data_IF_600080271002
#
_entry.id   IF_600080271002
#
_cell.length_a   1.000
_cell.length_b   1.000
_cell.length_c   1.000
_cell.angle_alpha   90.00
_cell.angle_beta   90.00
_cell.angle_gamma   90.00
#
_symmetry.space_group_name_H-M   'P 1'
#
loop_
_entity.id
_entity.type
_entity.pdbx_description
1 polymer ?
#
# COMPACT_ATOMS: atom_id res chain seq x y z
N UNK A 1 18.35 -19.43 13.68
CA UNK A 1 17.09 -18.78 12.77
C UNK A 1 16.88 -19.69 11.97
N UNK A 2 15.38 -20.36 12.12
CA UNK A 2 14.43 -21.39 11.80
C UNK A 2 14.81 -21.96 9.91
N UNK A 3 15.21 -23.07 9.33
CA UNK A 3 15.20 -23.22 8.00
C UNK A 3 14.52 -22.45 7.21
N UNK A 4 12.73 -22.09 7.74
CA UNK A 4 11.77 -21.47 6.96
C UNK A 4 12.17 -19.83 6.77
N UNK A 5 13.14 -19.77 7.87
CA UNK A 5 12.46 -18.42 7.89
C UNK A 5 13.87 -17.61 6.61
N UNK A 6 14.85 -18.58 6.20
CA UNK A 6 15.96 -18.27 5.57
C UNK A 6 15.15 -18.59 4.14
N UNK A 7 14.28 -19.29 3.66
CA UNK A 7 13.90 -19.72 2.40
C UNK A 7 12.86 -18.72 2.06
N UNK A 8 12.44 -18.04 3.05
CA UNK A 8 11.37 -17.01 2.86
C UNK A 8 12.04 -15.69 2.60
N UNK A 9 13.28 -14.90 3.53
CA UNK A 9 13.83 -14.19 3.25
C UNK A 9 14.53 -14.02 1.83
N UNK A 10 15.39 -15.24 1.50
CA UNK A 10 15.76 -15.29 0.16
C UNK A 10 14.94 -15.27 -0.95
N UNK A 11 13.15 -15.98 -0.75
CA UNK A 11 12.30 -15.25 -1.88
C UNK A 11 12.17 -14.06 -1.73
N UNK A 12 11.91 -13.07 -0.71
CA UNK A 12 11.14 -12.09 -0.21
C UNK A 12 12.78 -10.98 -1.29
N UNK A 13 13.93 -11.14 -0.69
CA UNK A 13 14.70 -10.40 -1.63
C UNK A 13 15.07 -11.14 -3.15
N UNK A 14 15.09 -11.97 -3.78
CA UNK A 14 14.71 -12.64 -4.93
C UNK A 14 13.63 -11.65 -5.74
N UNK A 15 12.16 -11.70 -5.20
CA UNK A 15 11.25 -10.87 -5.60
C UNK A 15 11.47 -9.28 -5.83
N UNK A 16 12.35 -8.22 -4.75
CA UNK A 16 12.72 -7.46 -5.10
C UNK A 16 13.63 -6.81 -6.06
N UNK A 17 14.67 -8.12 -6.54
CA UNK A 17 15.26 -7.74 -7.33
C UNK A 17 14.69 -8.35 -8.50
N UNK A 18 13.74 -9.48 -9.00
CA UNK A 18 12.93 -9.97 -9.91
C UNK A 18 12.10 -9.01 -10.73
N UNK A 19 11.21 -7.97 -9.76
CA UNK A 19 10.21 -7.36 -10.48
C UNK A 19 11.17 -6.23 -10.85
N UNK A 20 11.70 -5.45 -10.34
CA UNK A 20 11.99 -4.19 -11.09
C UNK A 20 12.66 -4.55 -12.35
N UNK A 21 13.62 -5.76 -12.50
CA UNK A 21 14.60 -6.14 -13.65
C UNK A 21 13.45 -6.77 -14.51
N UNK A 22 12.05 -7.24 -14.20
CA UNK A 22 11.09 -7.63 -15.21
C UNK A 22 10.53 -6.17 -15.66
N UNK A 23 10.30 -4.97 -14.86
CA UNK A 23 9.70 -3.80 -15.60
C UNK A 23 10.93 -3.09 -16.52
N UNK A 24 12.19 -3.08 -15.91
CA UNK A 24 13.11 -2.06 -16.82
C UNK A 24 13.07 -3.13 -18.30
N UNK A 25 13.53 -4.60 -18.01
CA UNK A 25 13.78 -5.13 -19.37
C UNK A 25 12.54 -4.98 -20.76
N UNK A 26 10.80 -5.06 -19.80
CA UNK A 26 9.83 -4.87 -20.87
C UNK A 26 9.97 -3.09 -21.33
N UNK A 27 10.59 -1.99 -20.28
CA UNK A 27 10.29 -0.89 -20.77
C UNK A 27 11.44 -0.58 -21.63
N UNK A 28 12.30 -1.56 -22.39
CA UNK A 28 13.67 -1.93 -23.06
C UNK A 28 13.04 -2.23 -24.46
N UNK A 29 11.50 -2.77 -24.30
CA UNK A 29 11.52 -3.54 -25.67
C UNK A 29 10.94 -2.39 -26.52
N UNK A 30 10.44 -3.04 -27.96
CA UNK A 30 10.11 -1.64 -29.06
C UNK A 30 8.62 -1.72 -28.61
N UNK A 31 8.44 -1.02 -28.47
CA UNK A 31 7.12 -0.05 -28.23
C UNK A 31 5.38 -0.74 -28.68
N UNK A 32 5.90 -1.11 -29.92
CA UNK A 32 4.44 -2.28 -30.13
C UNK A 32 4.73 -3.46 -29.21
N UNK A 33 5.51 -3.88 -28.69
CA UNK A 33 5.19 -5.19 -28.01
C UNK A 33 4.65 -4.50 -26.54
N UNK A 34 4.99 -3.38 -25.64
CA UNK A 34 4.78 -2.63 -24.84
C UNK A 34 3.21 -2.04 -24.83
N UNK A 35 3.11 -1.70 -26.06
CA UNK A 35 1.17 -1.69 -26.04
C UNK A 35 0.57 -2.59 -25.76
N UNK A 36 1.17 -3.88 -26.87
CA UNK A 36 0.18 -5.04 -26.77
C UNK A 36 -0.30 -6.17 -25.24
N UNK A 37 0.84 -5.46 -24.28
CA UNK A 37 1.14 -6.12 -22.74
C UNK A 37 0.16 -4.80 -22.00
N UNK A 38 -0.23 -3.88 -22.55
CA UNK A 38 -0.99 -2.80 -21.53
C UNK A 38 -2.57 -3.60 -21.43
N UNK A 39 -2.89 -3.33 -20.21
CA UNK A 39 -4.76 -4.09 -20.41
C UNK A 39 -5.94 -2.93 -20.70
N UNK A 40 -6.50 -2.95 -21.43
CA UNK A 40 -7.41 -2.30 -22.35
C UNK A 40 -8.74 -2.71 -21.78
N UNK A 41 -9.44 -1.71 -21.17
CA UNK A 41 -10.26 -2.36 -20.55
C UNK A 41 -12.17 -3.06 -21.23
N UNK A 42 -11.94 -2.70 -22.80
CA UNK A 42 -12.41 -2.95 -23.76
C UNK A 42 -12.49 -4.46 -24.14
N UNK A 43 -11.00 -4.81 -23.83
CA UNK A 43 -10.87 -6.22 -23.64
C UNK A 43 -10.97 -6.76 -22.79
N UNK A 44 -11.49 -8.38 -22.55
CA UNK A 44 -11.04 -9.73 -21.38
C UNK A 44 -10.08 -10.00 -21.71
N UNK A 45 -8.70 -9.73 -21.14
CA UNK A 45 -7.59 -10.87 -21.36
C UNK A 45 -7.07 -10.69 -20.03
N UNK A 46 -7.04 -11.62 -19.62
CA UNK A 46 -6.13 -12.27 -17.90
C UNK A 46 -4.94 -11.51 -18.13
N UNK A 47 -4.05 -12.46 -19.38
CA UNK A 47 -2.63 -12.10 -19.38
C UNK A 47 -2.20 -10.76 -19.64
N UNK A 48 -2.93 -9.97 -20.41
CA UNK A 48 -2.88 -8.22 -20.30
C UNK A 48 -3.05 -8.01 -18.63
N UNK A 49 -4.20 -8.40 -18.20
CA UNK A 49 -4.61 -7.67 -16.93
C UNK A 49 -3.08 -8.15 -15.44
N UNK A 50 -2.36 -9.41 -15.89
CA UNK A 50 -1.14 -9.34 -14.97
C UNK A 50 -0.08 -8.55 -15.59
N UNK A 51 0.20 -8.52 -16.90
CA UNK A 51 1.43 -8.12 -17.61
C UNK A 51 1.56 -6.53 -17.60
N UNK A 52 -0.36 -5.92 -17.43
CA UNK A 52 0.28 -4.51 -17.66
C UNK A 52 0.96 -4.19 -16.16
N UNK A 53 1.13 -4.56 -15.31
CA UNK A 53 1.50 -4.02 -13.95
C UNK A 53 2.87 -4.06 -14.47
N UNK A 54 3.83 -4.64 -15.25
CA UNK A 54 5.21 -4.33 -15.42
C UNK A 54 5.64 -3.37 -16.78
N UNK A 55 4.70 -2.78 -17.52
CA UNK A 55 4.19 -2.13 -18.41
C UNK A 55 4.64 -0.73 -17.85
N UNK A 56 5.32 0.37 -18.36
CA UNK A 56 5.44 1.45 -17.80
C UNK A 56 5.40 2.91 -19.05
N UNK A 57 4.40 3.55 -18.65
CA UNK A 57 3.73 4.63 -20.01
C UNK A 57 5.18 5.39 -20.14
N UNK A 58 6.27 5.78 -19.15
CA UNK A 58 7.22 6.81 -19.50
C UNK A 58 8.30 6.43 -18.46
N UNK A 59 9.71 7.21 -18.75
CA UNK A 59 10.64 6.79 -17.51
C UNK A 59 10.24 7.21 -15.96
N UNK A 60 9.73 8.38 -16.14
CA UNK A 60 9.19 8.87 -15.07
C UNK A 60 8.14 7.85 -14.05
N UNK A 61 7.43 7.69 -15.07
CA UNK A 61 6.36 6.99 -14.60
C UNK A 61 7.33 5.43 -13.63
N UNK A 62 8.15 4.81 -14.76
CA UNK A 62 8.75 3.36 -13.91
C UNK A 62 9.72 3.90 -12.95
N UNK A 63 10.56 4.97 -13.29
CA UNK A 63 11.23 5.36 -11.69
C UNK A 63 10.75 5.47 -10.54
N UNK A 64 9.36 6.37 -10.52
CA UNK A 64 8.71 6.82 -9.48
C UNK A 64 8.25 5.24 -8.83
N UNK A 65 7.39 4.48 -10.03
CA UNK A 65 6.97 2.94 -9.34
C UNK A 65 7.83 2.00 -8.55
N UNK A 66 9.35 2.15 -9.51
CA UNK A 66 10.35 1.18 -8.86
C UNK A 66 10.99 1.87 -7.24
N UNK A 67 11.39 2.89 -7.31
CA UNK A 67 11.99 3.67 -5.98
C UNK A 67 10.66 3.57 -4.91
N UNK A 68 9.23 2.90 -4.98
CA UNK A 68 8.19 3.36 -4.29
C UNK A 68 8.43 1.83 -4.07
N UNK A 69 8.14 1.00 -4.65
CA UNK A 69 8.30 -0.30 -4.69
C UNK A 69 9.36 -0.55 -3.31
N UNK A 70 11.13 -0.63 -3.97
CA UNK A 70 11.94 -1.08 -3.05
C UNK A 70 11.66 0.07 -1.89
N UNK A 71 11.26 1.16 -1.45
CA UNK A 71 11.19 1.74 -0.73
C UNK A 71 10.25 1.03 0.85
N UNK A 72 9.31 1.37 0.05
CA UNK A 72 7.91 0.43 0.83
C UNK A 72 8.31 -0.88 0.94
N UNK A 73 8.70 -1.69 0.06
CA UNK A 73 9.25 -3.25 0.55
C UNK A 73 10.14 -3.44 1.31
N UNK A 74 10.94 -2.92 1.22
CA UNK A 74 12.08 -3.29 2.49
C UNK A 74 11.75 -2.86 3.12
N UNK A 75 11.53 -1.18 3.17
CA UNK A 75 10.67 -0.80 4.98
C UNK A 75 9.60 -1.88 5.54
N UNK A 76 8.61 -1.91 4.97
CA UNK A 76 7.62 -3.54 5.85
C UNK A 76 8.17 -4.87 5.72
N UNK A 77 9.35 -5.20 4.72
CA UNK A 77 9.75 -5.95 5.31
C UNK A 77 10.79 -5.98 6.48
N UNK A 78 11.69 -4.97 6.81
CA UNK A 78 12.46 -4.95 7.77
C UNK A 78 12.07 -4.90 9.11
N UNK A 79 10.15 -3.94 9.18
CA UNK A 79 9.44 -4.11 10.69
C UNK A 79 9.16 -5.41 10.74
N UNK A 80 8.54 -6.23 9.43
CA UNK A 80 8.02 -7.84 9.66
C UNK A 80 9.36 -9.05 10.02
N UNK A 81 10.63 -8.47 9.72
CA UNK A 81 11.98 -8.80 9.90
C UNK A 81 12.25 -8.88 11.44
N UNK A 82 11.94 -7.83 12.21
CA UNK A 82 12.26 -7.72 13.62
C UNK A 82 11.19 -8.53 14.28
N UNK A 83 9.71 -8.45 13.96
CA UNK A 83 8.80 -9.31 14.49
C UNK A 83 8.66 -10.38 14.06
N UNK A 84 9.75 -11.42 13.36
CA UNK A 84 10.00 -12.52 13.50
C UNK A 84 8.95 -13.16 12.36
N UNK A 85 8.19 -11.83 11.34
CA UNK A 85 6.97 -12.12 10.47
C UNK A 85 6.97 -12.38 9.27
N UNK A 86 9.01 -12.78 8.50
CA UNK A 86 9.24 -13.00 7.33
C UNK A 86 7.98 -13.98 6.82
N UNK A 87 7.37 -15.02 7.08
CA UNK A 87 6.88 -15.79 5.86
C UNK A 87 5.67 -14.95 5.96
N UNK A 88 4.90 -14.73 7.09
CA UNK A 88 3.39 -13.71 6.87
C UNK A 88 3.75 -12.75 5.92
N UNK A 89 4.83 -11.92 5.70
CA UNK A 89 4.55 -10.97 5.23
C UNK A 89 5.13 -11.65 3.34
N UNK A 90 5.67 -12.34 3.44
CA UNK A 90 5.96 -13.17 1.93
C UNK A 90 4.34 -13.33 1.22
N UNK A 91 3.55 -14.31 2.08
CA UNK A 91 2.02 -14.40 1.71
C UNK A 91 1.83 -12.98 1.66
N UNK A 92 1.89 -12.08 2.31
CA UNK A 92 0.93 -10.78 1.48
C UNK A 92 1.55 -10.43 0.31
N UNK A 93 3.09 -9.91 0.59
CA UNK A 93 3.63 -9.89 -0.84
C UNK A 93 3.20 -10.66 -1.59
N UNK A 94 3.27 -11.75 -2.33
CA UNK A 94 2.87 -13.15 -3.13
C UNK A 94 1.02 -12.78 -3.45
N UNK A 95 0.52 -12.22 -2.72
CA UNK A 95 -0.69 -11.56 -2.88
C UNK A 95 -0.96 -10.62 -3.28
N UNK A 96 0.04 -9.85 -2.56
CA UNK A 96 -0.16 -8.28 -3.60
C UNK A 96 0.27 -8.07 -4.98
N UNK A 97 1.25 -9.16 -5.23
CA UNK A 97 2.01 -9.28 -6.97
C UNK A 97 1.18 -9.97 -7.44
N UNK A 98 -0.03 -11.33 -7.24
CA UNK A 98 -0.11 -11.92 -8.44
C UNK A 98 -1.57 -11.84 -8.04
N UNK A 99 -2.13 -11.73 -7.00
CA UNK A 99 -3.75 -11.44 -7.29
C UNK A 99 -4.36 -10.00 -7.37
N UNK A 100 -3.54 -8.77 -6.75
CA UNK A 100 -4.07 -7.42 -6.88
C UNK A 100 -4.46 -6.76 -8.22
N UNK A 101 -3.24 -7.82 -9.59
CA UNK A 101 -3.32 -7.40 -10.71
C UNK A 101 -5.06 -7.60 -11.22
N UNK A 102 -5.03 -8.52 -10.79
CA UNK A 102 -6.79 -9.24 -11.39
C UNK A 102 -7.63 -8.30 -10.77
N UNK A 103 -7.65 -8.00 -9.69
CA UNK A 103 -9.05 -7.30 -8.56
C UNK A 103 -8.96 -6.00 -9.58
N UNK A 104 -7.82 -5.17 -9.68
CA UNK A 104 -7.44 -4.16 -10.05
C UNK A 104 -8.54 -4.03 -11.76
N UNK A 105 -7.92 -4.85 -12.54
CA UNK A 105 -8.21 -4.78 -14.06
C UNK A 105 -9.70 -4.97 -14.08
N UNK A 106 -10.13 -6.14 -13.10
CA UNK A 106 -11.20 -6.75 -13.21
C UNK A 106 -12.19 -5.32 -13.16
N UNK A 107 -11.81 -4.85 -11.93
CA UNK A 107 -13.03 -3.76 -11.11
C UNK A 107 -12.59 -2.55 -12.21
N UNK A 108 -11.47 -2.36 -12.65
CA UNK A 108 -11.61 -1.02 -13.46
C UNK A 108 -11.76 -1.14 -14.94
N UNK A 109 -12.31 -2.15 -15.68
CA UNK A 109 -12.46 -2.77 -16.46
C UNK A 109 -14.30 -2.62 -16.35
N UNK A 110 -14.69 -3.33 -15.24
CA UNK A 110 -16.53 -3.15 -14.80
C UNK A 110 -16.66 -1.26 -15.14
N UNK A 111 -15.68 -1.02 -14.33
CA UNK A 111 -16.27 0.55 -14.10
C UNK A 111 -16.32 1.63 -15.01
N UNK A 112 -15.12 1.31 -16.24
CA UNK A 112 -14.85 1.59 -17.23
C UNK A 112 -15.94 1.73 -18.70
N UNK A 113 -16.46 -0.06 -18.57
CA UNK A 113 -17.79 -0.23 -19.61
C UNK A 113 -18.90 0.01 -19.23
N UNK A 114 -19.19 0.05 -17.81
CA UNK A 114 -20.88 0.01 -17.36
C UNK A 114 -21.16 1.82 -17.10
N UNK A 115 -20.02 2.30 -16.69
CA UNK A 115 -19.90 3.52 -15.97
C UNK A 115 -19.34 4.39 -16.88
N UNK A 116 -18.08 4.32 -17.01
CA UNK A 116 -17.77 5.68 -18.03
C UNK A 116 -17.95 5.61 -19.37
N UNK A 117 -18.41 4.18 -19.95
CA UNK A 117 -19.00 4.26 -21.05
C UNK A 117 -17.70 4.33 -22.44
N UNK A 118 -16.13 3.98 -21.80
CA UNK A 118 -14.87 4.32 -22.67
C UNK A 118 -14.12 3.48 -22.41
N UNK A 119 -13.07 2.99 -23.65
CA UNK A 119 -12.20 2.09 -23.70
C UNK A 119 -10.82 3.20 -22.74
N UNK A 120 -10.90 2.78 -21.54
CA UNK A 120 -9.34 2.91 -21.00
C UNK A 120 -8.47 2.25 -21.08
N UNK A 121 -7.04 2.40 -20.93
CA UNK A 121 -5.65 1.49 -20.64
C UNK A 121 -5.31 1.81 -19.06
N UNK A 122 -5.00 0.80 -18.95
CA UNK A 122 -3.85 0.69 -17.71
C UNK A 122 -2.99 -0.13 -17.84
N UNK A 123 -1.95 0.66 -17.34
CA UNK A 123 -0.06 0.11 -17.02
C UNK A 123 0.63 0.49 -15.90
N UNK A 124 1.13 -0.26 -14.94
CA UNK A 124 2.45 0.04 -14.10
C UNK A 124 2.19 -0.44 -12.93
N UNK A 125 3.38 -0.61 -12.49
CA UNK A 125 3.63 -1.38 -11.03
C UNK A 125 2.38 -0.50 -9.78
N UNK A 126 2.24 0.44 -9.85
CA UNK A 126 1.49 1.47 -9.15
C UNK A 126 0.69 0.83 -7.83
N UNK A 127 -0.53 -0.14 -8.68
CA UNK A 127 -1.63 -0.53 -7.84
C UNK A 127 -0.67 -1.50 -6.72
N UNK A 128 0.30 -2.40 -7.09
CA UNK A 128 0.82 -2.83 -6.35
C UNK A 128 1.74 -1.99 -5.07
N UNK A 129 2.68 -1.28 -5.86
CA UNK A 129 3.00 0.06 -4.74
C UNK A 129 2.11 0.33 -3.86
N UNK A 130 0.68 1.04 -4.23
CA UNK A 130 -0.22 0.85 -3.53
C UNK A 130 -0.51 -0.10 -2.42
N UNK A 131 -0.66 -1.21 -2.91
CA UNK A 131 -0.66 -2.79 -2.31
C UNK A 131 -0.03 -2.69 -1.02
N UNK A 132 1.77 -2.37 -1.37
CA UNK A 132 2.19 -2.10 -0.10
C UNK A 132 2.22 -1.30 0.96
N UNK A 133 2.19 0.00 0.09
CA UNK A 133 1.88 1.39 1.05
C UNK A 133 0.33 0.74 1.79
N UNK A 134 -1.01 0.38 1.44
CA UNK A 134 -1.90 -0.03 2.64
C UNK A 134 -1.38 -1.21 3.28
N UNK A 135 -0.53 -2.10 3.39
CA UNK A 135 0.23 -3.22 4.05
C UNK A 135 0.92 -2.53 5.23
N UNK A 136 1.48 -1.63 5.06
CA UNK A 136 2.16 -0.73 6.26
C UNK A 136 1.45 -0.54 7.22
N UNK A 137 0.04 0.17 7.25
CA UNK A 137 -0.67 -0.27 8.02
C UNK A 137 -0.80 -1.56 9.45
N UNK A 138 -1.46 -2.44 8.87
CA UNK A 138 -1.47 -3.95 9.99
C UNK A 138 -0.28 -4.06 9.90
N UNK A 139 1.00 -3.55 9.19
CA UNK A 139 2.22 -3.90 9.99
C UNK A 139 3.12 -3.20 11.30
N UNK A 140 2.39 -1.99 11.03
CA UNK A 140 2.35 -0.83 12.27
C UNK A 140 1.52 -1.20 13.32
N UNK A 141 0.20 -1.66 13.25
CA UNK A 141 -0.72 -2.51 14.02
C UNK A 141 0.01 -3.15 14.93
N UNK A 142 0.85 -4.43 14.14
CA UNK A 142 1.46 -6.01 14.90
C UNK A 142 2.76 -5.17 15.71
N UNK A 143 3.18 -3.78 15.39
CA UNK A 143 4.35 -3.41 15.99
C UNK A 143 3.58 -2.65 17.25
N UNK A 144 2.99 -1.97 17.16
CA UNK A 144 2.47 -1.13 18.23
C UNK A 144 1.58 -1.92 19.46
N UNK A 145 0.99 -3.39 18.77
CA UNK A 145 0.76 -4.16 19.57
C UNK A 145 1.70 -5.54 20.03
N UNK A 146 2.78 -5.29 20.18
CA UNK A 146 3.92 -5.85 20.60
C UNK A 146 4.19 -5.16 21.46
N UNK A 147 4.12 -3.86 21.57
CA UNK A 147 4.87 -2.59 22.36
C UNK A 147 3.60 -2.39 23.65
N UNK A 148 2.59 -2.38 23.51
CA UNK A 148 1.00 -2.17 24.45
C UNK A 148 0.81 -3.23 24.81
N UNK A 149 1.01 -4.34 24.08
CA UNK A 149 0.63 -5.26 24.79
C UNK A 149 -1.25 -5.62 24.97
N UNK A 150 -1.64 -4.36 23.76
CA UNK A 150 -3.35 -4.63 24.49
C UNK A 150 -3.97 -4.13 23.30
N UNK A 151 -5.07 -5.09 23.04
CA UNK A 151 -5.97 -5.24 21.80
C UNK A 151 -6.40 -3.65 21.41
N UNK A 152 -7.02 -3.32 22.41
CA UNK A 152 -7.97 -2.04 22.68
C UNK A 152 -7.09 -0.72 22.08
N UNK A 153 -5.87 -1.04 22.23
CA UNK A 153 -4.80 0.03 22.22
C UNK A 153 -4.86 -0.60 20.30
N UNK A 154 -4.56 -1.61 20.02
CA UNK A 154 -4.38 -1.93 18.66
C UNK A 154 -5.33 -1.73 18.05
N UNK A 155 -6.53 -1.53 18.32
CA UNK A 155 -7.77 -1.56 17.15
C UNK A 155 -7.88 0.39 17.18
N UNK A 156 -7.29 0.93 18.22
CA UNK A 156 -7.57 2.18 18.57
C UNK A 156 -6.58 2.96 17.34
N UNK A 157 -5.70 1.85 17.12
CA UNK A 157 -4.32 2.42 16.53
C UNK A 157 -4.47 2.13 14.77
N UNK A 158 -5.07 0.97 14.46
CA UNK A 158 -5.60 0.47 13.39
C UNK A 158 -6.59 1.49 12.79
N UNK A 159 -7.98 1.81 13.72
CA UNK A 159 -8.56 3.10 13.39
C UNK A 159 -8.63 4.02 13.05
N UNK A 160 -7.12 4.33 13.52
CA UNK A 160 -6.54 6.29 13.64
C UNK A 160 -6.19 6.03 12.49
N UNK A 161 -5.49 4.67 11.94
CA UNK A 161 -4.75 4.72 10.95
C UNK A 161 -5.49 4.78 9.56
N UNK A 162 -6.78 4.25 9.75
CA UNK A 162 -7.70 3.94 8.95
C UNK A 162 -8.45 5.51 8.39
N UNK A 163 -8.80 6.08 9.36
CA UNK A 163 -9.10 7.27 9.48
C UNK A 163 -8.36 8.37 8.64
N UNK A 164 -7.04 8.01 9.16
CA UNK A 164 -6.04 9.73 8.89
C UNK A 164 -5.71 9.02 7.35
N UNK A 165 -5.42 7.98 6.83
CA UNK A 165 -5.42 7.43 5.54
C UNK A 165 -6.73 8.01 4.03
N UNK A 166 -7.80 7.88 4.82
CA UNK A 166 -8.73 8.25 4.18
C UNK A 166 -8.98 9.82 4.50
N UNK A 167 -8.47 10.64 5.17
CA UNK A 167 -8.63 12.08 5.26
C UNK A 167 -7.41 12.55 4.25
N UNK A 168 -6.03 11.88 4.27
CA UNK A 168 -5.25 11.92 3.41
C UNK A 168 -5.44 11.96 1.88
N UNK A 169 -6.31 10.57 1.77
CA UNK A 169 -6.75 10.39 0.35
C UNK A 169 -8.01 11.74 0.02
N UNK A 170 -8.47 12.06 0.95
CA UNK A 170 -9.58 13.10 0.93
C UNK A 170 -9.10 14.73 0.70
N UNK A 171 -7.54 14.99 1.05
CA UNK A 171 -7.11 15.76 0.90
C UNK A 171 -7.11 16.95 -0.34
N UNK A 172 -6.44 16.58 -1.30
CA UNK A 172 -6.72 16.66 -2.45
C UNK A 172 -7.56 17.19 -3.02
N UNK A 173 -9.29 16.85 -2.60
CA UNK A 173 -10.50 17.17 -3.05
C UNK A 173 -11.41 18.33 -1.87
N UNK A 174 -10.49 18.61 -0.75
CA UNK A 174 -10.95 19.39 0.37
C UNK A 174 -11.58 20.70 -0.21
N UNK A 175 -11.14 21.19 -1.10
CA UNK A 175 -11.46 22.47 -2.26
C UNK A 175 -13.15 22.07 -3.28
N UNK A 176 -13.43 21.02 -3.48
CA UNK A 176 -14.57 20.86 -3.81
C UNK A 176 -15.90 20.33 -3.48
N UNK A 177 -16.48 21.38 -2.51
CA UNK A 177 -17.66 22.00 -1.63
C UNK A 177 -17.75 20.91 -0.67
N UNK A 178 -18.04 21.70 0.38
CA UNK A 178 -18.61 21.31 1.84
C UNK A 178 -18.45 19.80 1.93
N UNK A 179 -19.12 18.66 1.14
CA UNK A 179 -19.20 17.63 1.79
C UNK A 179 -17.57 16.85 1.99
N UNK A 180 -17.04 16.91 1.12
CA UNK A 180 -14.85 17.04 1.12
C UNK A 180 -14.27 17.49 2.00
N UNK A 181 -15.00 18.53 2.44
CA UNK A 181 -14.02 19.46 3.92
C UNK A 181 -14.69 18.84 4.90
N UNK A 182 -16.32 18.55 5.25
CA UNK A 182 -16.66 17.69 6.20
C UNK A 182 -16.31 16.29 6.24
N UNK A 183 -16.11 15.45 5.05
CA UNK A 183 -15.86 14.41 5.16
C UNK A 183 -13.53 14.65 5.67
N UNK A 184 -13.27 15.33 5.42
CA UNK A 184 -11.84 15.37 5.97
C UNK A 184 -11.57 15.49 7.17
N UNK A 185 -12.26 16.62 8.11
CA UNK A 185 -12.48 17.30 9.00
C UNK A 185 -12.73 16.20 9.85
N UNK A 186 -13.44 15.46 9.74
CA UNK A 186 -14.76 14.46 10.86
C UNK A 186 -13.20 13.11 10.65
N UNK A 187 -12.58 12.43 9.22
CA UNK A 187 -11.52 11.59 9.45
C UNK A 187 -10.52 11.95 10.18
N UNK A 188 -9.77 13.71 9.55
CA UNK A 188 -8.95 13.39 10.31
C UNK A 188 -8.73 13.69 11.71
N UNK A 189 -10.24 14.43 12.16
CA UNK A 189 -10.07 14.91 13.87
C UNK A 189 -10.56 13.34 14.84
N UNK A 190 -11.45 12.49 14.50
CA UNK A 190 -11.39 11.46 14.78
C UNK A 190 -9.75 9.88 14.42
N UNK A 191 -9.27 10.64 13.88
CA UNK A 191 -8.09 9.99 13.42
C UNK A 191 -6.93 10.43 14.44
N UNK A 192 -6.53 11.96 14.43
CA UNK A 192 -5.87 12.45 15.54
C UNK A 192 -6.29 11.77 16.88
N UNK A 193 -8.10 12.20 17.12
CA UNK A 193 -8.08 11.86 18.83
C UNK A 193 -7.79 10.31 19.21
N UNK A 194 -8.04 9.68 18.26
CA UNK A 194 -7.97 8.26 18.91
C UNK A 194 -6.27 7.84 18.52
N UNK A 195 -5.52 8.53 17.91
CA UNK A 195 -4.07 8.15 17.23
C UNK A 195 -3.36 9.42 18.57
N UNK A 196 -4.14 10.22 19.31
CA UNK A 196 -3.44 10.46 20.81
C UNK A 196 -3.77 9.68 22.03
N UNK A 197 -4.63 9.19 21.86
CA UNK A 197 -4.99 8.18 23.33
C UNK A 197 -3.74 7.20 23.19
N UNK A 198 -3.38 6.40 21.79
CA UNK A 198 -2.38 5.83 21.97
C UNK A 198 -0.74 6.32 22.04
N UNK A 199 -0.91 6.87 21.59
CA UNK A 199 0.28 7.72 21.41
C UNK A 199 1.03 8.12 22.85
N UNK A 200 -0.23 8.63 23.86
CA UNK A 200 0.26 9.09 25.24
C UNK A 200 0.64 7.81 26.28
N UNK A 201 -0.39 6.82 25.87
CA UNK A 201 0.40 5.26 26.25
C UNK A 201 1.59 4.80 25.95
N UNK A 202 1.49 5.23 24.84
CA UNK A 202 3.47 4.69 24.38
C UNK A 202 4.20 5.34 25.28
N UNK A 203 4.24 6.81 25.09
CA UNK A 203 4.84 7.46 25.81
C UNK A 203 4.73 8.06 27.06
N UNK A 204 3.69 7.21 28.14
CA UNK A 204 3.93 6.58 29.21
C UNK A 204 4.59 5.71 29.18
N UNK A 205 4.13 4.93 28.54
CA UNK A 205 5.15 3.36 28.36
C UNK A 205 6.80 3.62 28.38
N UNK A 206 7.10 4.40 27.56
CA UNK A 206 8.51 4.17 27.08
C UNK A 206 9.06 5.39 28.06
N UNK A 207 8.64 6.34 29.15
CA UNK A 207 8.90 6.55 30.36
C UNK A 207 9.21 5.57 31.35
N UNK A 208 9.15 4.67 31.17
CA UNK A 208 9.31 3.46 32.53
C UNK A 208 10.59 2.31 31.54
N UNK A 209 10.79 1.85 30.01
CA UNK A 209 11.20 1.43 29.85
C UNK A 209 12.67 1.77 28.37
N UNK A 210 13.66 1.95 28.75
CA UNK A 210 14.30 2.36 27.79
C UNK A 210 14.02 1.58 26.19
N UNK A 211 14.05 0.39 25.80
CA UNK A 211 13.66 -0.43 25.06
C UNK A 211 12.31 0.32 24.28
N UNK A 212 11.24 0.05 24.88
CA UNK A 212 9.93 0.97 24.60
C UNK A 212 10.33 2.72 24.23
N UNK A 213 10.97 3.47 24.35
CA UNK A 213 11.54 4.45 23.97
C UNK A 213 11.77 4.24 22.47
N UNK A 214 13.15 3.11 22.12
CA UNK A 214 13.40 3.45 21.12
C UNK A 214 12.68 3.01 19.92
N UNK A 215 11.70 1.70 20.68
CA UNK A 215 10.30 0.86 19.04
C UNK A 215 9.50 1.97 19.42
N UNK A 216 8.75 3.01 20.55
CA UNK A 216 8.09 3.73 20.38
C UNK A 216 8.63 5.37 18.93
N UNK A 217 10.08 5.60 18.91
CA UNK A 217 10.61 6.56 17.96
C UNK A 217 10.40 6.21 16.44
N UNK A 218 10.30 4.82 16.69
CA UNK A 218 10.56 4.11 15.31
C UNK A 218 9.20 4.17 14.88
N UNK A 219 8.19 3.40 15.58
CA UNK A 219 6.88 4.01 15.10
C UNK A 219 6.31 4.99 14.49
N UNK A 220 6.26 6.27 15.56
CA UNK A 220 6.28 7.10 15.05
C UNK A 220 6.91 7.60 13.79
N UNK A 221 8.13 7.55 13.54
CA UNK A 221 8.91 7.77 12.02
C UNK A 221 8.28 7.16 10.89
N UNK A 222 7.98 6.09 11.30
CA UNK A 222 7.20 5.21 10.47
C UNK A 222 6.55 5.87 9.97
N UNK A 223 4.87 6.51 10.24
CA UNK A 223 4.04 6.72 10.77
C UNK A 223 3.62 7.89 10.15
N UNK A 224 5.42 9.10 10.11
CA UNK A 224 5.39 10.04 9.61
C UNK A 224 5.84 10.15 8.04
N UNK A 225 6.54 8.42 7.45
CA UNK A 225 7.07 8.61 6.42
C UNK A 225 5.53 7.91 5.92
N UNK A 226 5.26 6.70 6.49
CA UNK A 226 3.62 7.04 5.55
C UNK A 226 3.20 8.29 5.27
N UNK A 227 2.60 8.75 6.13
CA UNK A 227 1.78 9.90 5.29
C UNK A 227 2.55 11.13 4.24
N UNK A 228 3.59 10.91 4.78
CA UNK A 228 3.93 12.18 3.32
C UNK A 228 3.96 11.04 2.18
N UNK A 229 4.47 9.87 2.11
CA UNK A 229 4.52 9.29 0.61
C UNK A 229 2.86 9.13 0.53
N UNK A 230 2.15 9.05 1.20
CA UNK A 230 0.61 8.35 1.27
C UNK A 230 -0.02 10.06 0.59
N UNK A 231 0.79 10.99 1.07
CA UNK A 231 0.07 12.27 0.23
C UNK A 231 0.81 12.37 -1.17
N UNK A 232 1.85 12.13 -1.83
CA UNK A 232 2.36 12.17 -2.59
C UNK A 232 2.11 11.30 -3.73
N UNK A 233 1.28 10.02 -3.39
CA UNK A 233 0.76 8.98 -4.51
C UNK A 233 -0.71 9.84 -4.95
N UNK A 234 -1.38 11.03 -4.28
CA UNK A 234 -2.59 10.96 -5.09
C UNK A 234 -2.27 12.88 -5.80
N UNK A 235 -2.33 12.71 -7.00
CA UNK A 235 -2.25 13.94 -7.25
C UNK A 235 -3.27 14.71 -7.40
N UNK A 236 -2.79 15.96 -7.24
CA UNK A 236 -3.84 17.33 -6.69
C UNK A 236 -4.87 17.37 -7.67
N UNK A 237 -4.75 16.94 -9.04
CA UNK A 237 -5.62 17.27 -10.47
C UNK A 237 -5.69 15.76 -10.73
N UNK A 238 -7.47 15.79 -11.12
CA UNK A 238 -7.84 14.54 -11.34
C UNK A 238 -7.93 14.86 -13.24
N UNK A 239 -6.67 14.91 -13.84
CA UNK A 239 -7.23 15.02 -15.22
C UNK A 239 -7.41 13.74 -16.00
N UNK A 240 -8.48 13.35 -16.15
CA UNK A 240 -8.99 12.45 -17.41
C UNK A 240 -8.68 13.17 -18.55
N UNK A 241 -7.13 12.95 -18.76
CA UNK A 241 -6.43 13.11 -19.99
C UNK A 241 -5.05 11.89 -20.05
N UNK A 242 -5.17 10.91 -20.89
CA UNK A 242 -4.07 10.24 -21.10
C UNK A 242 -3.13 9.47 -19.35
N UNK A 243 -4.46 8.28 -18.63
CA UNK A 243 -3.89 7.87 -18.17
C UNK A 243 -3.96 8.23 -16.65
N UNK A 244 -4.22 9.81 -16.08
CA UNK A 244 -4.02 9.63 -15.07
C UNK A 244 -5.57 9.49 -13.95
N UNK A 245 -6.32 9.65 -14.13
CA UNK A 245 -8.01 9.04 -13.63
C UNK A 245 -7.56 7.45 -13.43
N UNK A 246 -6.88 6.76 -14.69
CA UNK A 246 -6.61 4.85 -13.94
C UNK A 246 -5.96 4.72 -12.93
N UNK A 247 -4.83 6.06 -12.52
CA UNK A 247 -4.13 6.33 -11.68
C UNK A 247 -4.86 6.13 -10.15
N UNK A 248 -5.49 7.13 -9.86
CA UNK A 248 -6.11 7.43 -8.70
C UNK A 248 -6.81 5.90 -7.95
N UNK A 249 -7.37 5.53 -9.39
CA UNK A 249 -8.14 4.38 -8.93
C UNK A 249 -7.07 2.89 -8.17
N UNK A 250 -6.60 2.44 -8.99
CA UNK A 250 -5.07 1.49 -8.86
C UNK A 250 -4.83 2.03 -7.46
N UNK A 251 -4.42 2.99 -6.89
CA UNK A 251 -4.37 3.54 -5.25
C UNK A 251 -5.34 3.40 -4.76
N UNK A 252 -6.52 3.04 -4.64
CA UNK A 252 -7.25 3.34 -3.99
C UNK A 252 -8.07 1.60 -4.17
N UNK A 253 -7.91 0.69 -4.35
CA UNK A 253 -8.27 -0.70 -4.66
C UNK A 253 -7.20 -1.17 -3.82
N UNK A 254 -5.52 -0.54 -4.79
CA UNK A 254 -4.62 -1.21 -3.86
C UNK A 254 -4.28 -1.09 -2.10
N UNK A 255 -4.19 0.11 -1.76
CA UNK A 255 -4.26 0.82 -0.38
C UNK A 255 -5.26 -0.56 0.41
N UNK A 256 -6.27 -0.24 -0.26
CA UNK A 256 -7.83 -1.24 0.11
C UNK A 256 -7.35 -2.18 0.93
N UNK A 257 -6.66 -2.79 -0.91
CA UNK A 257 -6.53 -4.65 -0.42
C UNK A 257 -5.42 -4.74 0.32
N UNK A 258 -4.42 -3.88 0.17
CA UNK A 258 -3.33 -4.21 1.36
C UNK A 258 -3.41 -3.92 2.70
N UNK A 259 -4.23 -2.72 3.08
CA UNK A 259 -5.18 -3.30 4.53
C UNK A 259 -5.32 -4.10 4.75
N UNK A 260 -6.41 -4.52 3.99
CA UNK A 260 -7.27 -5.73 4.20
C UNK A 260 -6.59 -6.68 4.73
N UNK A 261 -5.92 -7.60 3.41
CA UNK A 261 -5.15 -8.77 3.23
C UNK A 261 -4.27 -8.44 4.37
N UNK A 262 -3.50 -7.67 4.46
CA UNK A 262 -2.53 -7.69 5.62
C UNK A 262 -3.35 -7.44 6.91
N UNK A 263 -4.18 -7.28 7.35
CA UNK A 263 -4.90 -7.72 8.29
C UNK A 263 -5.30 -9.02 8.44
N UNK A 264 -5.36 -9.68 7.73
CA UNK A 264 -5.87 -11.15 8.16
C UNK A 264 -4.56 -11.97 7.86
N UNK A 265 -3.45 -11.73 7.00
CA UNK A 265 -2.60 -12.56 6.63
C UNK A 265 -1.14 -12.31 7.50
N UNK A 266 -0.87 -10.92 7.96
CA UNK A 266 -0.28 -11.17 9.24
C UNK A 266 -1.20 -11.45 10.63
N UNK A 267 -1.98 -11.39 10.81
CA UNK A 267 -2.63 -11.80 12.11
C UNK A 267 -2.54 -10.59 13.15
N UNK A 268 -3.23 -9.82 12.55
CA UNK A 268 -3.52 -8.45 13.48
C UNK A 268 -3.88 -8.67 14.71
N UNK A 269 -5.00 -9.94 15.01
CA UNK A 269 -5.66 -9.87 16.03
C UNK A 269 -5.71 -11.29 16.35
N UNK A 270 -4.92 -11.99 16.06
CA UNK A 270 -4.73 -13.49 16.26
C UNK A 270 -3.34 -13.85 17.01
N UNK A 271 -3.96 -14.82 18.41
CA UNK A 271 -2.59 -14.93 19.46
C UNK A 271 -1.79 -16.14 18.59
N UNK A 272 -0.79 -16.20 18.38
CA UNK A 272 0.01 -16.80 17.97
C UNK A 272 0.24 -17.88 19.12
N UNK A 273 -0.54 -19.02 18.96
CA UNK A 273 -0.87 -20.30 20.10
C UNK A 273 0.89 -21.18 20.13
#
# INVERSE_FOLDING_TARGET
MKRNDKISESIILGLFISIPALCVLIFLLPTGIQESLKARTDTWNLVTFFMSTFVHANFNHLLGNLISFISFGVFIYMINRILNRRKRFLISLLLIIALLPFIYNISFALIANFIIKRSLVSCGLSTVVAGLVGLTVPSLCIFVRDLLQNEHNTLCFLTSLMFLTGSAMAFPYISFGLYNQVVFITTCSLGIALLSKVVKEMIASARQKRNTKKTATIALTIVLIYFTFLMSLFPSDIIISQGNAVNIFAHYIGIFYGIISGIYTLNVFQHDH
#
